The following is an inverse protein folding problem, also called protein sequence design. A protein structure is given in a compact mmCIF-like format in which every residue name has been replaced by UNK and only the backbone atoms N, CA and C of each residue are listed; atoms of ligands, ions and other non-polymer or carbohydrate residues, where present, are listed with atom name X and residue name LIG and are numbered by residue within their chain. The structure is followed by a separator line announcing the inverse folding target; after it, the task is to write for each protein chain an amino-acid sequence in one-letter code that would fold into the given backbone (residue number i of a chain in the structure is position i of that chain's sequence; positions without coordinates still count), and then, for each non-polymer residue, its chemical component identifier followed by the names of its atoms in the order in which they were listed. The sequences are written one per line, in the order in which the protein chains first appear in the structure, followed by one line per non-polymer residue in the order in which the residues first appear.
data_IF_581674906611
#
_entry.id   IF_581674906611
#
_cell.length_a   1.000
_cell.length_b   1.000
_cell.length_c   1.000
_cell.angle_alpha   90.00
_cell.angle_beta   90.00
_cell.angle_gamma   90.00
#
_symmetry.space_group_name_H-M   'P 1'
#
loop_
_entity.id
_entity.type
_entity.pdbx_description
1 polymer ?
#
# COMPACT_ATOMS: atom_id res chain seq x y z
N UNK A 1 27.05 -1.20 -0.68
CA UNK A 1 28.45 -2.16 -0.49
C UNK A 1 29.00 -2.37 -1.63
N UNK A 2 30.17 -2.06 -2.56
CA UNK A 2 30.74 -2.51 -3.12
C UNK A 2 32.31 -3.20 -2.71
N UNK A 3 32.31 -3.91 -2.48
CA UNK A 3 33.44 -5.23 -2.13
C UNK A 3 34.01 -5.31 -3.43
N UNK A 4 35.45 -5.52 -3.60
CA UNK A 4 36.46 -6.62 -5.08
C UNK A 4 37.44 -7.12 -4.43
N UNK A 5 37.53 -8.11 -5.36
CA UNK A 5 38.20 -9.13 -4.80
C UNK A 5 39.13 -9.74 -6.49
N UNK A 6 39.73 -10.53 -5.89
CA UNK A 6 41.06 -11.10 -7.10
C UNK A 6 41.57 -10.05 -7.53
N UNK A 7 41.98 -9.35 -7.42
CA UNK A 7 42.59 -8.00 -7.84
C UNK A 7 41.41 -7.63 -9.26
N UNK A 8 40.92 -7.27 -8.81
CA UNK A 8 39.19 -6.33 -9.48
C UNK A 8 38.91 -6.94 -10.57
N UNK A 9 38.86 -8.71 -10.26
CA UNK A 9 38.41 -9.72 -11.21
C UNK A 9 36.98 -10.20 -10.40
N UNK A 10 36.58 -10.02 -9.41
CA UNK A 10 35.39 -10.20 -8.78
C UNK A 10 35.21 -9.02 -8.13
N UNK A 11 33.74 -8.45 -8.59
CA UNK A 11 33.31 -7.49 -7.85
C UNK A 11 31.45 -8.05 -7.49
N UNK A 12 31.34 -7.60 -6.22
CA UNK A 12 30.08 -7.28 -5.74
C UNK A 12 29.70 -5.90 -5.62
N UNK A 13 28.28 -5.43 -5.94
CA UNK A 13 27.24 -4.76 -5.15
C UNK A 13 26.24 -5.06 -4.85
N UNK A 14 26.43 -4.56 -3.39
CA UNK A 14 25.25 -4.87 -2.26
C UNK A 14 24.69 -3.93 -2.21
N UNK A 15 23.05 -3.82 -2.03
CA UNK A 15 22.09 -2.74 -1.57
C UNK A 15 21.03 -3.40 -1.20
N UNK A 16 20.65 -3.02 -0.21
CA UNK A 16 19.31 -2.92 0.51
C UNK A 16 18.87 -1.87 1.27
N UNK A 17 17.02 -1.71 1.38
CA UNK A 17 16.58 -0.66 1.92
C UNK A 17 15.45 -1.47 2.86
N UNK A 18 14.79 -0.61 3.97
CA UNK A 18 14.29 -0.45 4.20
C UNK A 18 12.84 0.44 4.26
N UNK A 19 12.01 0.59 4.70
CA UNK A 19 11.06 1.28 4.24
C UNK A 19 9.70 0.64 5.39
N UNK A 20 9.14 1.98 5.91
CA UNK A 20 7.93 1.74 7.35
C UNK A 20 7.41 2.46 6.88
N UNK A 21 6.17 2.80 6.85
CA UNK A 21 5.17 4.04 6.94
C UNK A 21 3.87 3.41 7.61
N UNK A 22 3.35 4.40 7.84
CA UNK A 22 2.20 4.51 9.03
C UNK A 22 1.47 5.68 8.28
N UNK A 23 0.16 5.51 8.13
CA UNK A 23 -0.65 5.99 7.15
C UNK A 23 -2.06 6.26 7.56
N UNK A 24 -3.10 7.45 7.60
CA UNK A 24 -4.32 7.29 8.70
C UNK A 24 -4.94 8.04 7.02
N UNK A 25 -6.33 7.46 6.99
CA UNK A 25 -6.75 7.65 5.35
C UNK A 25 -7.83 8.49 6.15
N UNK A 26 -8.32 9.32 5.96
CA UNK A 26 -9.00 10.02 6.21
C UNK A 26 -10.52 9.85 5.15
N UNK A 27 -11.71 10.48 5.70
CA UNK A 27 -12.89 10.17 4.99
C UNK A 27 -13.12 11.30 3.53
N UNK A 28 -12.08 11.45 2.90
CA UNK A 28 -11.90 12.76 1.76
C UNK A 28 -13.67 13.15 1.38
N UNK A 29 -14.76 12.59 1.07
CA UNK A 29 -16.06 12.99 0.65
C UNK A 29 -16.59 13.63 1.46
N UNK A 30 -16.10 13.85 2.91
CA UNK A 30 -16.06 15.02 3.72
C UNK A 30 -15.82 16.79 3.13
N UNK A 31 -15.10 16.39 2.29
CA UNK A 31 -14.86 18.03 1.01
C UNK A 31 -16.13 17.94 0.74
N UNK A 32 -16.48 17.57 -0.10
CA UNK A 32 -17.94 17.60 -1.26
C UNK A 32 -18.77 17.82 -0.16
N UNK A 33 -19.23 17.25 0.57
CA UNK A 33 -20.39 17.50 1.86
C UNK A 33 -19.76 18.91 2.62
N UNK A 34 -18.87 19.36 2.55
CA UNK A 34 -18.52 20.39 3.32
C UNK A 34 -19.13 22.03 2.02
N UNK A 35 -18.77 21.45 0.97
CA UNK A 35 -18.61 22.35 -0.06
C UNK A 35 -20.77 22.57 -0.33
N UNK A 36 -21.22 21.69 0.32
CA UNK A 36 -22.93 21.53 0.01
C UNK A 36 -23.65 21.91 1.28
N UNK A 37 -22.70 21.90 2.03
CA UNK A 37 -23.48 21.69 3.64
C UNK A 37 -23.88 23.34 3.88
N UNK A 38 -25.17 23.45 4.35
CA UNK A 38 -25.72 24.68 4.82
C UNK A 38 -24.74 25.68 5.75
N UNK A 39 -23.84 26.79 5.39
CA UNK A 39 -23.39 27.14 6.64
C UNK A 39 -23.79 27.96 7.29
N UNK A 40 -25.42 28.28 7.88
CA UNK A 40 -26.12 29.07 8.77
C UNK A 40 -26.39 27.79 10.10
N UNK A 41 -26.27 26.40 9.66
CA UNK A 41 -26.36 25.34 10.74
C UNK A 41 -24.91 24.96 11.41
N UNK A 42 -25.63 24.82 12.47
CA UNK A 42 -24.60 24.16 13.54
C UNK A 42 -23.83 22.91 13.07
N UNK A 43 -22.50 22.67 13.44
CA UNK A 43 -21.70 21.38 13.18
C UNK A 43 -22.23 20.49 14.26
N UNK A 44 -23.08 21.05 15.41
CA UNK A 44 -23.10 20.08 16.44
C UNK A 44 -24.34 20.27 17.12
N UNK A 45 -25.42 18.75 17.22
CA UNK A 45 -26.27 18.92 17.90
C UNK A 45 -26.34 18.27 19.09
N UNK A 46 -26.47 18.27 20.44
CA UNK A 46 -26.26 17.62 21.58
C UNK A 46 -27.15 16.87 21.46
N UNK A 47 -28.95 17.39 20.75
CA UNK A 47 -29.86 16.29 20.88
C UNK A 47 -29.76 14.78 20.08
N UNK A 48 -28.79 15.26 19.10
CA UNK A 48 -28.85 13.93 18.19
C UNK A 48 -27.76 12.62 18.83
N UNK A 49 -28.16 12.18 19.66
CA UNK A 49 -27.36 11.26 20.31
C UNK A 49 -27.24 10.16 19.58
N UNK A 50 -28.01 9.65 18.40
CA UNK A 50 -28.09 9.01 17.94
C UNK A 50 -27.26 8.92 16.52
N UNK A 51 -26.97 10.35 16.03
CA UNK A 51 -25.75 10.79 15.46
C UNK A 51 -24.57 11.15 16.11
N UNK A 52 -23.86 10.51 17.45
CA UNK A 52 -22.42 10.96 17.67
C UNK A 52 -22.89 12.70 18.04
N UNK A 53 -23.75 13.12 18.57
CA UNK A 53 -23.86 14.61 19.01
C UNK A 53 -23.91 15.80 17.56
N UNK A 54 -23.63 15.30 17.14
CA UNK A 54 -23.41 15.88 15.29
C UNK A 54 -25.09 16.06 14.82
N UNK A 55 -25.05 17.66 14.20
CA UNK A 55 -25.99 17.86 13.23
C UNK A 55 -25.87 17.05 11.98
N UNK A 56 -27.64 16.96 11.77
CA UNK A 56 -28.09 15.78 10.63
C UNK A 56 -29.00 16.13 10.32
N UNK A 57 -28.99 16.05 8.92
CA UNK A 57 -30.46 16.32 7.84
C UNK A 57 -31.28 14.75 8.18
N UNK A 58 -32.21 14.83 9.78
CA UNK A 58 -33.22 13.35 10.03
C UNK A 58 -34.51 13.43 9.55
N UNK A 59 -34.87 12.20 9.13
CA UNK A 59 -35.87 11.53 8.72
C UNK A 59 -36.31 10.62 9.69
N UNK A 60 -37.74 10.84 9.33
CA UNK A 60 -38.67 9.70 10.63
C UNK A 60 -38.83 8.56 9.90
N UNK A 61 -38.27 7.10 10.64
CA UNK A 61 -37.93 5.86 10.14
C UNK A 61 -37.10 5.18 11.48
N UNK A 62 -37.42 3.76 10.91
CA UNK A 62 -36.46 2.78 11.62
C UNK A 62 -35.79 2.42 10.76
N UNK A 63 -34.62 1.79 11.65
CA UNK A 63 -33.59 0.47 10.75
C UNK A 63 -34.18 -0.71 10.79
N UNK A 64 -34.26 -1.33 9.13
CA UNK A 64 -34.77 -2.96 9.54
C UNK A 64 -33.70 -3.38 10.30
N UNK A 65 -32.65 -3.50 10.89
CA UNK A 65 -31.92 -4.27 11.80
C UNK A 65 -32.06 -3.16 13.13
N UNK A 66 -32.30 -2.23 13.58
CA UNK A 66 -32.45 -1.66 14.58
C UNK A 66 -33.86 -0.36 14.73
N UNK A 67 -35.18 -1.51 14.92
CA UNK A 67 -36.45 -0.65 15.05
C UNK A 67 -36.40 0.19 15.97
N UNK A 68 -35.47 0.56 16.91
CA UNK A 68 -35.52 1.60 18.22
C UNK A 68 -34.97 2.67 17.47
N UNK A 69 -34.25 2.92 16.34
CA UNK A 69 -33.97 4.44 15.94
C UNK A 69 -35.22 4.72 15.13
N UNK A 70 -35.73 5.92 15.87
CA UNK A 70 -36.82 6.98 15.78
C UNK A 70 -36.69 7.54 14.43
N UNK A 71 -35.34 7.79 13.97
CA UNK A 71 -34.65 8.97 12.96
C UNK A 71 -33.53 8.12 12.22
N UNK A 72 -33.38 8.55 11.17
CA UNK A 72 -32.17 8.81 10.29
C UNK A 72 -31.47 9.68 9.36
N UNK A 73 -30.41 9.65 9.03
CA UNK A 73 -29.87 10.39 7.77
C UNK A 73 -30.46 10.60 6.81
N UNK A 74 -31.07 11.79 6.33
CA UNK A 74 -31.75 12.27 4.72
C UNK A 74 -30.52 11.44 3.98
N UNK A 75 -30.54 10.42 2.98
CA UNK A 75 -29.70 10.19 2.32
C UNK A 75 -29.74 11.18 0.98
N UNK A 76 -30.68 11.86 0.67
CA UNK A 76 -30.69 13.31 -0.16
C UNK A 76 -30.49 14.20 0.30
N UNK A 77 -29.95 14.51 1.37
CA UNK A 77 -29.01 15.87 2.06
C UNK A 77 -27.62 15.74 1.93
N UNK A 78 -26.81 16.36 2.18
CA UNK A 78 -25.37 16.50 2.79
C UNK A 78 -25.23 16.35 3.91
N UNK A 79 -24.31 14.98 4.23
CA UNK A 79 -23.55 14.60 5.20
C UNK A 79 -23.15 16.23 6.66
N UNK A 80 -22.95 15.86 7.62
CA UNK A 80 -22.20 16.71 8.23
C UNK A 80 -20.78 16.13 8.21
N UNK A 81 -19.72 17.29 7.64
CA UNK A 81 -18.25 16.43 7.24
C UNK A 81 -17.15 16.63 8.53
N UNK A 82 -17.89 17.15 9.41
CA UNK A 82 -16.71 16.57 10.81
C UNK A 82 -17.42 15.24 11.29
N UNK A 83 -18.35 15.13 11.35
CA UNK A 83 -18.98 13.91 11.70
C UNK A 83 -17.86 12.83 10.84
N UNK A 84 -18.44 12.81 9.43
CA UNK A 84 -17.79 11.66 8.40
C UNK A 84 -16.24 11.90 8.97
N UNK A 85 -15.22 12.92 9.18
CA UNK A 85 -13.79 12.63 9.41
C UNK A 85 -13.97 12.36 10.82
N UNK A 86 -14.88 11.96 11.73
CA UNK A 86 -15.03 11.64 13.13
C UNK A 86 -15.28 10.06 13.26
N UNK A 87 -16.15 9.83 12.42
CA UNK A 87 -16.82 8.31 12.25
C UNK A 87 -15.90 7.65 11.41
N UNK A 88 -14.82 7.97 10.88
CA UNK A 88 -13.68 7.01 10.17
C UNK A 88 -12.39 6.86 10.97
N UNK A 89 -12.11 5.64 11.23
CA UNK A 89 -10.65 5.67 11.80
C UNK A 89 -9.71 4.32 11.25
N UNK A 90 -9.10 4.64 9.80
CA UNK A 90 -8.46 3.91 9.33
C UNK A 90 -7.23 3.91 9.12
N UNK A 91 -6.38 3.04 9.58
CA UNK A 91 -4.85 2.96 10.16
C UNK A 91 -4.53 1.75 9.06
N UNK A 92 -3.43 1.93 8.46
CA UNK A 92 -2.58 1.30 7.53
C UNK A 92 -1.04 1.61 8.25
N UNK A 93 -0.82 0.10 8.36
CA UNK A 93 1.00 -0.13 8.44
C UNK A 93 1.59 -1.01 7.40
N UNK A 94 2.56 -0.34 7.01
CA UNK A 94 3.49 -1.32 6.05
C UNK A 94 5.22 -1.07 6.17
N UNK A 95 5.20 -2.75 6.08
CA UNK A 95 6.86 -2.92 6.06
C UNK A 95 7.39 -2.99 4.43
N UNK A 96 8.74 -2.66 3.82
CA UNK A 96 8.89 -2.85 2.63
C UNK A 96 10.60 -3.26 2.76
N UNK A 97 10.79 -4.46 2.71
CA UNK A 97 12.35 -4.76 2.45
C UNK A 97 12.52 -4.70 0.98
N UNK A 98 13.70 -4.18 0.66
CA UNK A 98 14.39 -4.70 -0.78
C UNK A 98 15.81 -4.66 -0.63
N UNK A 99 16.09 -5.49 -1.27
CA UNK A 99 18.00 -6.05 -1.93
C UNK A 99 18.09 -6.39 -3.37
N UNK A 100 19.12 -6.00 -3.22
CA UNK A 100 20.14 -6.81 -4.60
C UNK A 100 21.39 -7.30 -4.64
N UNK A 101 21.90 -7.92 -4.60
CA UNK A 101 23.41 -8.29 -4.77
C UNK A 101 23.77 -8.60 -6.34
N UNK A 102 24.70 -8.08 -7.07
CA UNK A 102 24.89 -8.10 -8.40
C UNK A 102 26.42 -8.70 -8.14
N UNK A 103 26.81 -9.53 -9.01
CA UNK A 103 28.22 -10.36 -8.70
C UNK A 103 28.51 -10.12 -10.26
N UNK A 104 29.70 -9.45 -10.67
CA UNK A 104 30.77 -9.67 -11.82
C UNK A 104 31.76 -10.20 -11.34
N UNK A 105 32.01 -11.35 -12.40
CA UNK A 105 33.40 -12.05 -12.30
C UNK A 105 33.93 -11.40 -14.01
N UNK A 106 34.67 -11.38 -13.72
CA UNK A 106 36.41 -11.25 -15.38
C UNK A 106 36.88 -12.52 -15.00
N UNK A 107 36.82 -13.62 -15.69
CA UNK A 107 37.46 -14.53 -15.49
C UNK A 107 39.10 -14.59 -15.80
N UNK A 108 39.43 -14.85 -14.43
CA UNK A 108 41.08 -15.02 -14.59
C UNK A 108 41.55 -15.79 -15.43
N UNK A 109 42.56 -14.83 -16.27
CA UNK A 109 43.09 -15.61 -17.24
C UNK A 109 42.24 -15.80 -18.68
N UNK A 110 41.53 -15.15 -18.36
CA UNK A 110 40.36 -15.72 -20.15
C UNK A 110 39.62 -14.01 -19.87
N UNK A 111 40.21 -13.09 -19.65
CA UNK A 111 39.91 -11.60 -19.34
C UNK A 111 38.63 -11.10 -20.17
N UNK A 112 38.50 -11.67 -21.44
CA UNK A 112 37.80 -11.53 -22.88
C UNK A 112 36.06 -11.95 -22.43
N UNK A 113 36.18 -12.95 -21.33
CA UNK A 113 35.20 -13.08 -20.83
C UNK A 113 34.21 -12.70 -19.32
N UNK A 114 33.62 -12.29 -19.29
CA UNK A 114 32.74 -11.88 -18.15
C UNK A 114 31.52 -12.34 -17.76
N UNK A 115 31.22 -12.63 -16.69
CA UNK A 115 30.15 -13.10 -16.13
C UNK A 115 29.38 -12.08 -14.85
N UNK A 116 27.94 -11.70 -15.35
CA UNK A 116 27.70 -11.20 -14.76
C UNK A 116 25.94 -11.81 -13.96
N UNK A 117 25.56 -11.77 -12.43
CA UNK A 117 24.81 -12.52 -11.80
C UNK A 117 24.16 -11.17 -11.53
N UNK A 118 22.81 -10.96 -11.33
CA UNK A 118 22.04 -10.23 -10.22
C UNK A 118 21.04 -11.06 -9.48
N UNK A 119 21.07 -11.21 -7.95
CA UNK A 119 20.17 -11.56 -7.62
C UNK A 119 19.12 -10.23 -6.64
N UNK A 120 17.83 -10.18 -6.95
CA UNK A 120 16.52 -9.04 -6.21
C UNK A 120 15.74 -9.91 -5.73
N UNK A 121 15.55 -9.13 -4.80
CA UNK A 121 14.15 -9.15 -4.01
C UNK A 121 13.53 -8.24 -3.19
N UNK A 122 11.93 -8.38 -3.33
CA UNK A 122 11.33 -7.11 -2.54
C UNK A 122 10.62 -8.25 -1.68
N UNK A 123 9.85 -7.91 -0.50
CA UNK A 123 8.95 -8.20 0.69
C UNK A 123 8.21 -6.81 1.33
N UNK A 124 6.77 -6.62 1.05
CA UNK A 124 6.26 -6.07 1.30
C UNK A 124 4.92 -6.85 2.43
N UNK A 125 4.62 -6.41 3.71
CA UNK A 125 3.67 -6.63 4.46
C UNK A 125 3.16 -5.63 4.57
N UNK A 126 1.75 -5.79 4.42
CA UNK A 126 0.76 -4.43 4.70
C UNK A 126 -0.35 -4.81 5.84
N UNK A 127 -0.80 -3.93 6.33
CA UNK A 127 -2.37 -4.29 7.74
C UNK A 127 -2.75 -2.79 7.54
N UNK A 128 -4.17 -3.19 7.23
CA UNK A 128 -4.80 -2.06 7.51
C UNK A 128 -6.31 -2.21 8.32
N UNK A 129 -6.00 -1.84 9.52
CA UNK A 129 -7.66 -1.61 9.93
C UNK A 129 -8.61 -0.08 9.81
N UNK A 130 -9.69 -0.65 9.32
CA UNK A 130 -10.85 0.82 8.70
C UNK A 130 -11.77 0.18 10.15
N UNK A 131 -12.26 1.01 11.04
CA UNK A 131 -13.57 1.25 11.80
C UNK A 131 -14.56 2.39 11.33
N UNK A 132 -15.75 2.19 11.45
CA UNK A 132 -16.66 3.44 11.25
C UNK A 132 -17.40 3.25 12.63
N UNK A 133 -17.86 4.24 12.77
CA UNK A 133 -18.46 4.72 14.03
C UNK A 133 -19.88 4.24 14.02
N UNK A 134 -20.80 3.99 14.44
CA UNK A 134 -22.58 3.65 14.43
C UNK A 134 -23.20 4.44 14.69
N UNK A 135 -23.04 5.82 14.67
CA UNK A 135 -23.47 6.66 14.96
C UNK A 135 -22.79 7.45 13.58
N UNK A 136 -22.42 6.99 12.61
CA UNK A 136 -21.87 7.79 11.18
C UNK A 136 -22.88 8.28 10.50
N UNK A 137 -22.97 9.35 9.51
CA UNK A 137 -23.49 9.45 8.20
C UNK A 137 -23.34 8.98 7.14
N UNK A 138 -22.01 7.71 7.36
CA UNK A 138 -21.17 7.48 5.70
C UNK A 138 -22.22 6.00 6.06
N UNK A 139 -21.73 5.33 6.80
CA UNK A 139 -21.96 3.98 7.28
C UNK A 139 -23.30 3.44 7.87
N UNK A 140 -24.12 4.01 8.09
CA UNK A 140 -25.97 3.60 8.57
C UNK A 140 -25.64 3.26 9.97
N UNK A 141 -26.84 2.29 10.36
CA UNK A 141 -27.41 2.18 12.07
C UNK A 141 -26.05 1.41 12.76
N UNK A 142 -24.98 0.51 13.01
CA UNK A 142 -24.58 -0.04 13.11
C UNK A 142 -22.93 -0.22 13.32
N UNK A 143 -22.28 0.67 12.05
CA UNK A 143 -20.75 0.86 12.31
C UNK A 143 -20.24 -0.57 11.19
N UNK A 144 -19.03 -0.20 11.08
CA UNK A 144 -18.26 -1.44 10.33
C UNK A 144 -16.77 -1.55 11.52
N UNK A 145 -16.50 -2.41 11.25
CA UNK A 145 -15.38 -3.31 11.46
C UNK A 145 -14.57 -4.01 10.38
N UNK A 146 -13.46 -3.35 10.04
CA UNK A 146 -13.00 -3.43 8.94
C UNK A 146 -11.44 -4.24 8.90
N UNK A 147 -10.38 -5.66 8.45
CA UNK A 147 -8.82 -5.52 8.61
C UNK A 147 -8.83 -6.31 7.27
N UNK A 148 -7.97 -5.52 6.87
CA UNK A 148 -6.92 -5.99 5.82
C UNK A 148 -5.36 -6.24 5.83
N UNK A 149 -5.16 -7.72 5.53
CA UNK A 149 -3.60 -8.31 5.50
C UNK A 149 -3.57 -8.53 4.31
N UNK A 150 -1.90 -7.57 3.81
CA UNK A 150 -1.66 -8.00 2.00
C UNK A 150 -0.15 -7.96 2.45
N UNK A 151 0.04 -9.30 1.72
CA UNK A 151 1.92 -10.02 1.87
C UNK A 151 2.33 -9.75 0.39
N UNK A 152 3.44 -9.56 -0.14
CA UNK A 152 3.90 -9.80 -1.00
C UNK A 152 5.40 -9.74 -1.33
N UNK A 153 5.72 -10.58 -2.01
CA UNK A 153 7.70 -10.31 -2.27
C UNK A 153 7.64 -11.15 -3.75
N UNK A 154 8.90 -10.83 -4.35
CA UNK A 154 9.08 -10.61 -6.06
C UNK A 154 10.15 -10.91 -5.47
N UNK A 155 10.86 -12.48 -6.27
CA UNK A 155 12.81 -12.53 -6.49
C UNK A 155 12.82 -12.80 -7.65
N UNK A 156 13.77 -11.90 -8.19
CA UNK A 156 14.05 -12.05 -9.20
C UNK A 156 15.84 -12.22 -9.61
N UNK A 157 16.04 -13.46 -10.81
CA UNK A 157 17.07 -13.97 -10.77
C UNK A 157 17.78 -13.23 -12.07
N UNK A 158 19.00 -12.73 -12.26
CA UNK A 158 19.25 -12.91 -13.72
C UNK A 158 20.77 -13.04 -13.94
N UNK A 159 21.18 -14.10 -14.79
CA UNK A 159 22.65 -14.36 -15.05
C UNK A 159 22.68 -13.92 -16.78
N UNK A 160 24.29 -13.68 -17.07
CA UNK A 160 24.51 -13.55 -18.37
C UNK A 160 26.02 -13.26 -18.51
N UNK A 161 26.82 -14.08 -19.20
CA UNK A 161 27.92 -14.14 -19.61
C UNK A 161 27.76 -13.39 -21.23
N UNK A 162 28.98 -12.37 -21.41
CA UNK A 162 29.91 -11.54 -21.66
C UNK A 162 31.20 -11.95 -22.85
N UNK A 163 30.95 -12.37 -23.87
CA UNK A 163 32.07 -13.06 -24.33
C UNK A 163 32.21 -11.13 -25.59
N UNK A 164 34.06 -10.63 -24.92
CA UNK A 164 34.45 -9.29 -25.72
C UNK A 164 35.62 -9.71 -26.19
N UNK A 165 35.82 -9.08 -27.40
CA UNK A 165 37.06 -9.71 -28.20
C UNK A 165 37.33 -8.66 -29.45
N UNK A 166 38.23 -7.64 -29.00
CA UNK A 166 39.17 -7.23 -30.34
C UNK A 166 39.87 -7.88 -31.10
N UNK A 167 39.66 -8.32 -32.35
CA UNK A 167 40.53 -8.73 -33.99
C UNK A 167 40.50 -6.93 -34.85
N UNK A 168 42.27 -7.46 -34.75
CA UNK A 168 42.08 -6.18 -35.47
C UNK A 168 41.90 -5.20 -35.27
N UNK A 169 42.58 -4.00 -35.63
CA UNK A 169 42.36 -2.51 -34.88
C UNK A 169 40.82 -2.04 -34.92
N UNK A 170 40.35 -2.72 -35.74
CA UNK A 170 39.14 -1.97 -36.02
C UNK A 170 37.98 -2.96 -36.36
N UNK A 171 37.92 -4.23 -35.41
CA UNK A 171 37.03 -5.37 -35.24
C UNK A 171 36.85 -5.25 -34.27
N UNK A 172 35.65 -5.29 -33.69
CA UNK A 172 34.94 -5.36 -32.01
C UNK A 172 34.10 -6.72 -32.52
N UNK A 173 34.08 -7.55 -31.50
CA UNK A 173 33.27 -9.09 -31.03
C UNK A 173 32.56 -8.95 -30.05
N UNK A 174 31.29 -8.79 -30.04
CA UNK A 174 30.72 -8.71 -28.82
C UNK A 174 29.53 -9.41 -28.46
N UNK A 175 29.66 -10.41 -28.08
CA UNK A 175 28.39 -11.54 -28.30
C UNK A 175 28.12 -11.81 -26.00
N UNK A 176 26.59 -11.29 -26.09
CA UNK A 176 26.07 -11.60 -24.91
C UNK A 176 25.09 -13.22 -24.96
N UNK A 177 24.90 -13.67 -23.79
CA UNK A 177 24.08 -14.54 -23.35
C UNK A 177 23.71 -14.60 -22.09
N UNK A 178 22.20 -15.00 -21.65
CA UNK A 178 21.49 -14.49 -20.62
C UNK A 178 20.39 -15.62 -20.61
N UNK A 179 20.32 -15.32 -19.48
CA UNK A 179 19.13 -16.35 -18.19
C UNK A 179 18.02 -15.13 -17.21
N UNK A 180 16.72 -15.47 -17.29
CA UNK A 180 16.46 -14.35 -16.32
C UNK A 180 14.89 -15.70 -15.77
N UNK A 181 15.05 -15.04 -14.46
CA UNK A 181 14.24 -15.66 -13.50
C UNK A 181 13.29 -14.87 -12.79
N UNK A 182 11.67 -15.00 -12.91
CA UNK A 182 11.06 -14.15 -11.61
C UNK A 182 10.26 -15.06 -10.98
N UNK A 183 9.77 -14.69 -9.85
CA UNK A 183 8.38 -15.08 -8.74
C UNK A 183 8.35 -14.26 -8.16
N UNK A 184 7.14 -14.25 -7.93
CA UNK A 184 6.42 -13.07 -7.72
C UNK A 184 4.97 -13.90 -6.97
N UNK A 185 4.61 -13.54 -5.83
CA UNK A 185 3.88 -13.97 -4.83
C UNK A 185 3.16 -13.20 -3.92
N UNK A 186 1.59 -13.38 -4.48
CA UNK A 186 1.01 -11.68 -3.48
C UNK A 186 -0.05 -12.91 -2.53
N UNK A 187 -0.62 -12.14 -1.26
CA UNK A 187 -1.48 -13.30 -0.35
C UNK A 187 -2.27 -12.18 0.37
N UNK A 188 -3.20 -12.66 1.08
CA UNK A 188 -3.65 -11.72 1.55
C UNK A 188 -5.20 -12.19 2.45
N UNK A 189 -5.23 -11.61 3.26
CA UNK A 189 -6.82 -11.67 3.67
C UNK A 189 -7.31 -10.67 4.52
N UNK A 190 -9.00 -10.25 3.49
CA UNK A 190 -9.82 -9.18 4.65
C UNK A 190 -10.61 -9.68 4.79
N UNK A 191 -11.30 -9.05 6.37
CA UNK A 191 -12.51 -9.24 6.51
C UNK A 191 -13.61 -7.57 6.30
N UNK A 192 -14.94 -7.74 6.60
CA UNK A 192 -15.68 -6.72 6.40
C UNK A 192 -16.56 -6.78 7.43
N UNK A 193 -16.77 -6.41 8.71
CA UNK A 193 -18.02 -6.45 9.36
C UNK A 193 -18.77 -5.25 9.97
N UNK A 194 -20.44 -5.40 10.07
CA UNK A 194 -21.11 -4.73 10.84
C UNK A 194 -20.54 -5.13 12.64
N UNK A 195 -20.79 -3.81 13.26
CA UNK A 195 -20.31 -4.22 14.68
C UNK A 195 -21.63 -4.83 15.62
N UNK A 196 -22.74 -4.99 14.86
CA UNK A 196 -23.42 -5.25 15.37
C UNK A 196 -24.00 -6.88 14.68
#
# INVERSE_FOLDING_TARGET
LNPSFLNDHLKFNINGKFMYARNRYANTDAISNAARMDPTQSIYDASNINGGGYFDWLISGSSLNDPTWSTMHNKNASSNPIAMLNEKNDRAKSFDYMGNVEVDYQIHGFEDLRLHMNFSGDWSNGKQKTTYAPWGPSNGYYGNDGYSKENKYNLTYSAYAQYYKDFLKTQHFDIMAGYEWSHNKYWGNSYYAGIY
#
